data_IF_854709684825
#
_entry.id   IF_854709684825
#
_cell.length_a   1.000
_cell.length_b   1.000
_cell.length_c   1.000
_cell.angle_alpha   90.00
_cell.angle_beta   90.00
_cell.angle_gamma   90.00
#
_symmetry.space_group_name_H-M   'P 1'
#
loop_
_entity.id
_entity.type
_entity.pdbx_description
1 polymer ?
#
# COMPACT_ATOMS: atom_id res chain seq x y z
N UNK A 1 0.65 -6.57 -19.41
CA UNK A 1 0.99 -6.18 -18.46
C UNK A 1 1.98 -6.96 -18.12
N UNK A 2 3.37 -6.80 -18.12
CA UNK A 2 4.28 -7.77 -16.94
C UNK A 2 4.58 -7.62 -15.44
N UNK A 3 3.97 -8.43 -14.92
CA UNK A 3 4.60 -7.82 -13.05
C UNK A 3 5.45 -8.75 -12.51
N UNK A 4 5.89 -8.29 -11.86
CA UNK A 4 6.74 -9.09 -10.54
C UNK A 4 7.01 -8.18 -9.43
N UNK A 5 6.97 -9.24 -8.19
CA UNK A 5 6.78 -8.67 -6.95
C UNK A 5 8.17 -9.86 -5.70
N UNK A 6 8.91 -9.78 -5.48
CA UNK A 6 9.49 -9.94 -4.42
C UNK A 6 9.33 -9.17 -3.16
N UNK A 7 9.52 -10.08 -1.77
CA UNK A 7 10.21 -9.39 -0.81
C UNK A 7 10.66 -10.41 0.13
N UNK A 8 11.73 -10.04 1.22
CA UNK A 8 12.37 -10.56 1.41
C UNK A 8 13.08 -10.40 3.06
N UNK A 9 13.11 -10.21 4.02
CA UNK A 9 13.47 -10.42 5.35
C UNK A 9 14.61 -9.94 5.68
N UNK A 10 15.88 -10.13 4.46
CA UNK A 10 17.49 -9.57 4.60
C UNK A 10 17.94 -10.28 5.42
N UNK A 11 18.97 -9.74 6.40
CA UNK A 11 20.35 -10.57 6.96
C UNK A 11 20.11 -10.08 8.55
N UNK A 12 19.46 -8.36 8.54
CA UNK A 12 19.68 -8.14 10.03
C UNK A 12 18.14 -8.11 10.69
N UNK A 13 16.82 -8.31 9.99
CA UNK A 13 15.95 -8.29 10.97
C UNK A 13 15.29 -10.08 10.96
N UNK A 14 14.64 -10.30 11.92
CA UNK A 14 14.07 -11.27 12.84
C UNK A 14 12.83 -11.63 12.11
N UNK A 15 11.96 -10.59 11.44
CA UNK A 15 10.54 -10.38 10.78
C UNK A 15 11.20 -9.59 9.34
N UNK A 16 9.69 -9.61 8.47
CA UNK A 16 9.73 -9.19 7.20
C UNK A 16 8.32 -8.34 7.63
N UNK A 17 8.37 -7.05 7.75
CA UNK A 17 7.34 -6.52 7.81
C UNK A 17 6.41 -5.66 6.57
N UNK A 18 7.12 -5.99 5.52
CA UNK A 18 6.28 -5.75 4.46
C UNK A 18 5.36 -6.28 3.91
N UNK A 19 4.66 -5.73 3.02
CA UNK A 19 3.48 -6.49 2.53
C UNK A 19 3.42 -5.83 1.06
N UNK A 20 3.26 -7.04 0.21
CA UNK A 20 3.13 -6.61 -1.26
C UNK A 20 2.08 -7.10 -1.84
N UNK A 21 1.16 -6.47 -2.76
CA UNK A 21 -0.36 -7.28 -3.59
C UNK A 21 0.31 -6.65 -5.09
N UNK A 22 0.19 -7.48 -5.89
CA UNK A 22 0.08 -6.96 -7.40
C UNK A 22 -0.69 -8.15 -8.10
N UNK A 23 -1.19 -7.40 -9.27
CA UNK A 23 -2.39 -7.98 -10.01
C UNK A 23 -2.37 -7.37 -11.35
N UNK A 24 -2.25 -8.40 -12.76
CA UNK A 24 -2.59 -7.61 -13.70
C UNK A 24 -4.13 -8.06 -14.43
N UNK A 25 -4.69 -8.19 -13.24
CA UNK A 25 -6.41 -8.87 -13.10
C UNK A 25 -7.39 -7.85 -12.32
N UNK A 26 -8.37 -7.38 -13.20
CA UNK A 26 -9.20 -6.07 -12.30
C UNK A 26 -9.80 -6.36 -11.15
N UNK A 27 -9.81 -5.24 -10.05
CA UNK A 27 -9.95 -5.24 -9.00
C UNK A 27 -10.47 -4.71 -8.84
N UNK A 28 -11.79 -4.53 -8.93
CA UNK A 28 -13.11 -3.47 -8.77
C UNK A 28 -13.21 -2.72 -10.13
N UNK A 29 -13.20 -1.67 -9.84
CA UNK A 29 -13.23 -0.44 -10.92
C UNK A 29 -11.24 -0.45 -12.13
N UNK A 30 -10.69 -0.93 -10.93
CA UNK A 30 -9.22 -1.16 -12.02
C UNK A 30 -8.74 -2.19 -12.37
N UNK A 31 -8.40 -1.78 -13.50
CA UNK A 31 -8.11 -3.36 -14.33
C UNK A 31 -6.60 -3.70 -14.15
N UNK A 32 -6.01 -3.35 -13.13
CA UNK A 32 -4.52 -4.00 -12.57
C UNK A 32 -4.43 -2.89 -10.83
N UNK A 33 -3.58 -3.34 -10.44
CA UNK A 33 -3.39 -3.02 -9.20
C UNK A 33 -1.70 -3.58 -8.47
N UNK A 34 -0.64 -2.65 -8.12
CA UNK A 34 0.53 -2.77 -7.26
C UNK A 34 0.42 -2.14 -6.36
N UNK A 35 1.03 -3.03 -5.31
CA UNK A 35 0.24 -2.27 -3.67
C UNK A 35 1.90 -2.67 -3.03
N UNK A 36 2.32 -1.78 -2.21
CA UNK A 36 3.19 -1.85 -1.21
C UNK A 36 3.38 -1.27 -0.40
N UNK A 37 3.29 -1.87 0.98
CA UNK A 37 3.64 -1.72 2.59
C UNK A 37 4.60 -1.75 2.87
N UNK A 38 5.37 -0.85 3.77
CA UNK A 38 6.50 -1.51 4.64
C UNK A 38 5.92 -0.81 6.39
N UNK A 39 5.33 -1.91 7.26
CA UNK A 39 5.12 -1.70 8.54
C UNK A 39 5.96 -1.93 9.34
N UNK A 40 5.77 -0.88 10.47
CA UNK A 40 6.59 -0.32 11.81
C UNK A 40 6.05 -0.79 12.57
N UNK A 41 6.59 -0.75 14.05
CA UNK A 41 6.06 -1.19 15.56
C UNK A 41 6.99 -2.51 15.87
N UNK A 42 6.38 -2.75 17.12
CA UNK A 42 6.97 -3.61 18.14
C UNK A 42 6.62 -5.03 17.92
N UNK A 43 7.00 -6.13 17.77
CA UNK A 43 6.77 -7.48 17.55
C UNK A 43 5.87 -7.73 16.55
N UNK A 44 4.93 -8.25 16.23
CA UNK A 44 4.07 -8.33 15.64
C UNK A 44 2.79 -6.98 14.33
N UNK A 45 3.62 -6.04 16.02
CA UNK A 45 2.43 -4.81 15.33
C UNK A 45 2.49 -4.40 13.92
N UNK A 46 4.33 -4.53 13.27
CA UNK A 46 4.49 -4.12 11.81
C UNK A 46 4.02 -4.76 10.65
N UNK A 47 4.09 -6.22 10.72
CA UNK A 47 3.39 -7.01 10.24
C UNK A 47 1.91 -6.83 9.95
N UNK A 48 1.32 -6.79 11.21
CA UNK A 48 -0.14 -6.67 11.22
C UNK A 48 -0.01 -5.16 10.57
N UNK A 49 -0.22 -4.20 10.66
CA UNK A 49 -0.14 -3.04 10.02
C UNK A 49 0.11 -3.43 8.75
N UNK A 50 1.29 -3.41 7.73
CA UNK A 50 1.19 -3.73 6.45
C UNK A 50 0.11 -4.46 5.99
N UNK A 51 0.17 -5.69 6.18
CA UNK A 51 -0.89 -6.35 5.78
C UNK A 51 -2.20 -5.73 5.98
N UNK A 52 -2.65 -5.90 6.69
CA UNK A 52 -3.91 -5.56 7.21
C UNK A 52 -4.24 -4.22 6.30
N UNK A 53 -3.48 -3.09 6.04
CA UNK A 53 -3.52 -2.34 5.37
C UNK A 53 -3.65 -2.59 4.16
N UNK A 54 -2.82 -3.49 3.38
CA UNK A 54 -2.93 -3.58 2.16
C UNK A 54 -4.21 -4.11 1.35
N UNK A 55 -4.25 -5.47 2.47
CA UNK A 55 -5.74 -5.94 2.25
C UNK A 55 -7.05 -5.38 2.59
N UNK A 56 -7.12 -4.23 3.36
CA UNK A 56 -7.84 -3.35 3.44
C UNK A 56 -8.17 -2.77 1.91
N UNK A 57 -7.18 -1.89 1.83
CA UNK A 57 -7.11 -0.88 0.32
C UNK A 57 -7.67 -2.11 -0.73
N UNK A 58 -6.91 -3.11 -0.78
CA UNK A 58 -7.68 -3.98 -1.74
C UNK A 58 -9.08 -4.35 -1.94
N UNK A 59 -9.44 -4.39 -0.90
CA UNK A 59 -11.11 -4.97 -0.84
C UNK A 59 -11.69 -3.51 -0.91
N UNK A 60 -11.46 -2.35 -0.44
CA UNK A 60 -12.10 -1.30 -0.47
C UNK A 60 -12.67 -0.75 -2.78
N UNK A 61 -11.27 -1.12 -2.59
CA UNK A 61 -11.18 -0.69 -4.32
C UNK A 61 -11.95 -1.90 -5.09
N UNK A 62 -12.16 -3.27 -4.06
CA UNK A 62 -12.56 -4.15 -5.16
C UNK A 62 -14.07 -3.97 -4.93
N UNK A 63 -14.73 -3.56 -3.25
CA UNK A 63 -15.90 -3.22 -3.39
C UNK A 63 -16.63 -1.83 -3.95
N UNK A 64 -15.68 -1.04 -4.49
CA UNK A 64 -15.83 0.38 -4.71
C UNK A 64 -17.06 0.53 -5.73
N UNK A 65 -17.95 1.74 -5.77
CA UNK A 65 -19.12 2.24 -6.51
C UNK A 65 -18.49 3.00 -7.78
N UNK A 66 -17.75 3.72 -6.74
CA UNK A 66 -17.51 5.45 -7.65
C UNK A 66 -16.68 4.73 -8.92
N UNK A 67 -16.82 6.27 -9.61
CA UNK A 67 -16.10 5.83 -11.11
C UNK A 67 -14.82 6.72 -11.39
N UNK A 68 -14.35 7.39 -10.58
CA UNK A 68 -13.14 8.61 -11.34
C UNK A 68 -12.08 7.20 -9.97
N UNK A 69 -10.98 7.29 -10.37
CA UNK A 69 -10.01 6.52 -10.35
C UNK A 69 -9.49 7.12 -9.14
N UNK A 70 -9.29 8.51 -9.21
CA UNK A 70 -8.45 9.40 -7.74
C UNK A 70 -9.57 9.33 -6.97
N UNK A 71 -11.08 9.38 -7.34
CA UNK A 71 -11.61 9.51 -5.92
C UNK A 71 -12.12 8.01 -4.99
N UNK A 72 -11.84 6.90 -6.05
CA UNK A 72 -11.30 5.71 -4.91
C UNK A 72 -10.13 5.47 -4.45
N UNK A 73 -9.10 5.84 -4.96
CA UNK A 73 -7.95 6.06 -4.23
C UNK A 73 -7.91 6.85 -2.99
N UNK A 74 -8.70 8.37 -2.89
CA UNK A 74 -8.78 9.01 -1.84
C UNK A 74 -9.99 8.41 -0.75
N UNK A 75 -10.82 7.84 -1.05
CA UNK A 75 -11.62 6.95 -0.12
C UNK A 75 -11.10 6.05 0.05
N UNK A 76 -10.31 5.23 -0.39
CA UNK A 76 -9.50 4.21 -0.13
C UNK A 76 -8.57 3.96 1.39
N UNK A 77 -7.98 5.46 0.89
CA UNK A 77 -6.66 5.87 1.95
C UNK A 77 -7.15 6.19 3.11
N UNK A 78 -8.45 7.28 2.70
CA UNK A 78 -9.26 7.55 4.36
C UNK A 78 -9.17 6.71 4.94
N UNK A 79 -10.12 5.73 4.19
CA UNK A 79 -11.11 4.86 5.19
C UNK A 79 -9.79 3.48 6.01
N UNK A 80 -8.58 3.51 4.75
CA UNK A 80 -7.72 2.07 5.88
C UNK A 80 -7.33 2.76 6.97
N UNK A 81 -6.82 4.34 6.69
CA UNK A 81 -6.43 4.90 7.84
C UNK A 81 -6.87 5.03 9.11
N UNK A 82 -8.75 5.24 9.28
CA UNK A 82 -9.40 5.05 9.94
C UNK A 82 -9.01 3.65 10.76
N UNK A 83 -9.46 2.85 9.94
CA UNK A 83 -9.59 1.41 10.54
C UNK A 83 -8.31 0.68 10.88
N UNK A 84 -7.34 1.58 10.67
CA UNK A 84 -6.02 0.56 10.79
C UNK A 84 -6.14 2.40 12.60
N UNK A 85 -6.21 3.34 12.53
CA UNK A 85 -6.27 3.39 13.92
C UNK A 85 -6.91 2.41 14.62
N UNK A 86 -8.45 2.39 14.51
CA UNK A 86 -9.20 1.41 15.22
C UNK A 86 -8.49 0.15 15.79
N UNK A 87 -8.20 -0.24 14.73
CA UNK A 87 -7.32 -1.74 14.83
C UNK A 87 -6.19 -1.44 16.07
N UNK A 88 -5.12 -0.79 15.73
CA UNK A 88 -4.33 -0.37 16.83
C UNK A 88 -5.44 0.32 18.12
N UNK A 89 -5.92 0.26 18.31
CA UNK A 89 -6.61 0.51 19.90
C UNK A 89 -7.22 -0.26 20.56
N UNK A 90 -7.55 -1.67 19.55
CA UNK A 90 -7.78 -2.61 20.05
C UNK A 90 -7.24 -3.50 21.33
N UNK A 91 -5.88 -3.39 21.29
CA UNK A 91 -4.70 -4.28 21.81
C UNK A 91 -3.66 -3.17 21.99
N UNK A 92 -2.74 -3.28 23.35
CA UNK A 92 -1.44 -2.86 23.74
C UNK A 92 -0.75 -3.08 22.73
N UNK A 93 -0.79 -4.54 22.14
CA UNK A 93 0.15 -5.43 21.64
C UNK A 93 0.65 -4.44 20.14
N UNK A 94 -0.40 -3.24 19.52
CA UNK A 94 -0.54 -2.74 18.51
C UNK A 94 -0.05 -1.36 18.40
N UNK A 95 0.10 -0.92 19.83
CA UNK A 95 0.45 0.41 20.36
C UNK A 95 1.67 1.07 19.04
N UNK A 96 1.77 1.77 19.01
CA UNK A 96 2.89 2.67 18.05
C UNK A 96 2.69 2.31 16.62
N UNK A 97 1.81 0.97 16.17
CA UNK A 97 2.41 0.64 14.86
C UNK A 97 1.28 1.35 13.75
N UNK A 98 2.24 1.26 12.84
CA UNK A 98 1.69 2.23 11.46
C UNK A 98 2.64 1.27 10.25
N UNK A 99 2.17 1.87 8.81
CA UNK A 99 2.90 1.54 7.44
C UNK A 99 2.78 3.10 6.73
N UNK A 100 3.97 2.67 5.97
CA UNK A 100 3.84 3.34 4.63
C UNK A 100 2.79 2.41 3.79
N UNK A 101 2.49 3.49 2.88
CA UNK A 101 1.49 2.60 2.01
C UNK A 101 2.02 3.34 0.23
N UNK A 102 2.33 2.89 -0.68
CA UNK A 102 2.57 3.30 -1.90
C UNK A 102 1.22 2.08 -2.55
N UNK A 103 0.53 2.51 -3.79
CA UNK A 103 -0.32 1.88 -4.22
C UNK A 103 -0.40 2.29 -5.94
N UNK A 104 -0.54 1.90 -7.28
CA UNK A 104 -0.55 2.38 -8.62
C UNK A 104 -1.42 1.33 -8.97
N UNK A 105 -1.93 2.09 -9.81
CA UNK A 105 -2.38 1.13 -11.10
C UNK A 105 -2.41 2.47 -12.32
N UNK A 106 -2.22 1.62 -13.85
CA UNK A 106 -2.43 2.15 -15.00
C UNK A 106 -3.94 1.89 -15.63
N UNK A 107 -4.23 3.12 -15.98
CA UNK A 107 -5.83 2.83 -16.70
C UNK A 107 -6.10 3.99 -17.23
N UNK A 108 -5.99 3.59 -18.82
CA UNK A 108 -6.60 4.68 -19.54
C UNK A 108 -5.38 5.03 -19.99
N UNK A 109 -3.97 4.25 -19.75
CA UNK A 109 -2.78 4.63 -20.38
C UNK A 109 -2.56 5.76 -19.54
N UNK A 110 -3.06 6.30 -18.36
CA UNK A 110 -2.22 6.57 -17.28
C UNK A 110 -2.08 6.53 -15.38
N UNK A 111 -0.91 6.54 -15.66
CA UNK A 111 -0.51 5.60 -14.14
C UNK A 111 -0.82 6.99 -13.14
N UNK A 112 -1.74 6.20 -12.08
CA UNK A 112 -2.30 6.88 -11.14
C UNK A 112 -1.55 6.83 -9.71
N UNK A 113 -1.05 6.93 -8.51
CA UNK A 113 -0.26 6.81 -7.58
C UNK A 113 -0.69 7.65 -6.41
N UNK A 114 -1.45 6.45 -5.26
CA UNK A 114 -0.89 6.82 -4.31
C UNK A 114 0.07 6.72 -3.33
N UNK A 115 0.49 8.16 -2.60
CA UNK A 115 1.29 7.71 -1.45
C UNK A 115 1.38 7.87 0.12
N UNK A 116 1.77 6.93 0.99
CA UNK A 116 2.25 7.51 2.52
C UNK A 116 2.93 7.13 2.59
N UNK A 117 4.14 8.03 3.58
CA UNK A 117 5.39 7.72 4.17
C UNK A 117 6.47 7.64 3.22
N UNK A 118 7.39 7.04 3.34
CA UNK A 118 8.82 6.90 2.91
C UNK A 118 8.99 5.69 1.47
N UNK A 119 8.18 5.14 1.41
CA UNK A 119 7.91 3.86 0.36
C UNK A 119 8.38 4.55 -0.84
N UNK A 120 8.83 3.91 -1.93
CA UNK A 120 9.00 4.71 -3.27
C UNK A 120 8.64 4.21 -4.08
N UNK A 121 8.14 5.02 -5.48
CA UNK A 121 7.61 4.11 -6.90
C UNK A 121 8.87 5.26 -7.43
N UNK A 122 9.50 4.44 -8.10
CA UNK A 122 10.39 5.17 -9.85
C UNK A 122 9.56 4.69 -11.03
N UNK A 123 9.87 5.44 -11.68
CA UNK A 123 9.48 4.99 -13.59
C UNK A 123 10.97 5.00 -14.01
N UNK A 124 11.14 3.77 -14.93
CA UNK A 124 12.61 3.86 -15.35
C UNK A 124 12.19 3.51 -17.26
N UNK A 125 13.20 5.08 -17.69
CA UNK A 125 12.43 5.24 -19.17
C UNK A 125 13.99 5.44 -19.58
N UNK A 126 14.28 6.39 -20.45
CA UNK A 126 15.82 6.92 -20.73
C UNK A 126 16.26 7.26 -19.46
N UNK A 127 15.75 7.66 -18.36
CA UNK A 127 16.06 8.32 -16.95
C UNK A 127 15.71 7.29 -16.20
N UNK A 128 16.29 7.31 -14.65
CA UNK A 128 15.25 7.10 -13.65
C UNK A 128 14.56 8.16 -12.89
N UNK A 129 13.57 7.93 -12.39
CA UNK A 129 12.58 9.23 -12.00
C UNK A 129 11.92 8.87 -10.98
N UNK A 130 12.54 9.52 -9.72
CA UNK A 130 11.30 9.38 -8.58
C UNK A 130 9.71 9.60 -8.60
N UNK A 131 8.79 9.16 -9.06
CA UNK A 131 6.97 9.80 -8.45
C UNK A 131 7.34 10.02 -7.27
N UNK A 132 7.03 9.16 -6.22
CA UNK A 132 6.88 9.51 -5.21
C UNK A 132 7.70 10.61 -4.51
N UNK A 133 6.84 11.51 -3.51
CA UNK A 133 7.93 12.29 -2.59
C UNK A 133 8.04 11.92 -1.17
N UNK A 134 9.08 11.80 -0.67
CA UNK A 134 8.99 10.60 0.90
C UNK A 134 8.33 11.65 2.12
N UNK A 135 7.58 11.31 2.74
CA UNK A 135 7.07 11.84 3.88
C UNK A 135 7.32 11.33 4.95
N UNK A 136 8.34 11.45 5.84
CA UNK A 136 8.50 11.05 7.06
C UNK A 136 7.84 11.61 8.36
N UNK A 137 7.46 10.48 9.16
CA UNK A 137 6.78 10.94 10.52
C UNK A 137 7.74 11.29 11.73
#
# INVERSE_FOLDING_TARGET
MKIYAKTDVGRKREMNQDYVYVTDKPVGPFPNLLVVADGMGGHKAGDMASRYTVETFVSLVQDSTLKDPVSIINNAVTQVNRRLLQKAAESEDYEGMGTTLVAATVYDNILRVANVGDSRLYILGNEITQITRDHSL
#
